data_IF_335319592099
#
_entry.id   IF_335319592099
#
_cell.length_a   1.000
_cell.length_b   1.000
_cell.length_c   1.000
_cell.angle_alpha   90.00
_cell.angle_beta   90.00
_cell.angle_gamma   90.00
#
_symmetry.space_group_name_H-M   'P 1'
#
loop_
_entity.id
_entity.type
_entity.pdbx_description
1 polymer ?
#
# COMPACT_ATOMS: atom_id res chain seq x y z
N UNK A 1 -8.45 0.05 12.98
CA UNK A 1 -7.46 0.89 12.84
C UNK A 1 -5.68 0.38 12.60
N UNK A 2 -5.61 0.32 11.28
CA UNK A 2 -4.10 0.10 11.45
C UNK A 2 -3.42 1.22 11.77
N UNK A 3 -2.02 1.27 11.91
CA UNK A 3 -1.35 2.54 12.48
C UNK A 3 -0.53 3.24 11.53
N UNK A 4 -0.22 2.14 10.48
CA UNK A 4 0.26 2.12 9.28
C UNK A 4 -0.39 3.27 8.15
N UNK A 5 -1.51 3.00 7.94
CA UNK A 5 -2.99 3.68 7.05
C UNK A 5 -3.24 4.98 8.27
N UNK A 6 -2.98 5.20 9.58
CA UNK A 6 -3.12 6.22 9.84
C UNK A 6 -1.88 7.40 9.85
N UNK A 7 -0.26 6.60 9.71
CA UNK A 7 0.65 7.52 9.31
C UNK A 7 0.28 7.82 7.84
N UNK A 8 0.23 7.24 6.92
CA UNK A 8 0.07 7.49 5.79
C UNK A 8 -0.79 8.80 5.21
N UNK A 9 -1.93 8.49 6.21
CA UNK A 9 -2.93 10.06 5.93
C UNK A 9 -2.02 11.20 6.78
N UNK A 10 -1.33 11.13 7.71
CA UNK A 10 -0.26 12.32 8.28
C UNK A 10 1.04 12.99 7.55
N UNK A 11 0.99 12.06 6.45
CA UNK A 11 2.07 12.79 5.57
C UNK A 11 1.61 14.09 4.75
N UNK A 12 -0.08 14.13 4.86
CA UNK A 12 -0.36 15.12 3.45
C UNK A 12 0.28 16.35 4.29
N UNK A 13 -0.67 16.65 5.45
CA UNK A 13 -0.40 17.48 6.70
C UNK A 13 1.05 17.92 6.64
N UNK A 14 2.15 16.60 6.95
CA UNK A 14 3.52 16.55 6.95
C UNK A 14 3.64 17.70 5.93
N UNK A 15 3.39 17.43 4.58
CA UNK A 15 3.83 18.30 3.53
C UNK A 15 3.92 19.64 3.35
N UNK A 16 2.73 19.96 4.42
CA UNK A 16 2.25 21.55 4.18
C UNK A 16 0.75 21.70 3.21
N UNK A 17 0.25 20.59 3.50
CA UNK A 17 -1.23 20.73 3.03
C UNK A 17 -2.46 20.99 3.72
N UNK A 18 -3.04 21.38 3.61
CA UNK A 18 -4.08 21.87 4.68
C UNK A 18 -5.03 20.56 4.43
N UNK A 19 -6.03 20.59 5.69
CA UNK A 19 -7.01 19.14 5.72
C UNK A 19 -7.64 19.24 4.59
N UNK A 20 -8.54 20.68 4.47
CA UNK A 20 -9.42 20.58 3.71
C UNK A 20 -9.12 20.11 2.29
N UNK A 21 -7.62 20.34 1.50
CA UNK A 21 -6.65 19.63 0.44
C UNK A 21 -6.55 18.35 0.55
N UNK A 22 -5.86 18.17 1.77
CA UNK A 22 -5.45 16.56 1.80
C UNK A 22 -7.13 15.57 1.42
N UNK A 23 -7.89 16.08 2.33
CA UNK A 23 -9.59 15.10 2.25
C UNK A 23 -9.70 14.77 0.86
N UNK A 24 -10.04 15.50 -0.06
CA UNK A 24 -10.41 15.26 -1.57
C UNK A 24 -9.05 14.60 -2.17
N UNK A 25 -8.04 14.94 -2.26
CA UNK A 25 -7.24 13.21 -2.34
C UNK A 25 -6.72 12.19 -2.00
N UNK A 26 -7.18 12.34 -0.33
CA UNK A 26 -7.69 10.99 0.27
C UNK A 26 -8.90 10.11 -0.53
N UNK A 27 -9.63 10.73 0.08
CA UNK A 27 -11.00 10.15 -1.04
C UNK A 27 -10.69 9.96 -2.33
N UNK A 28 -10.30 10.86 -3.48
CA UNK A 28 -10.24 10.23 -4.91
C UNK A 28 -9.39 9.38 -5.00
N UNK A 29 -8.37 9.86 -4.57
CA UNK A 29 -7.03 8.95 -4.66
C UNK A 29 -7.48 7.41 -3.91
N UNK A 30 -7.95 7.07 -3.37
CA UNK A 30 -8.13 5.51 -2.73
C UNK A 30 -9.85 5.05 -3.62
N UNK A 31 -10.09 5.98 -3.93
CA UNK A 31 -11.49 5.33 -4.89
C UNK A 31 -10.79 4.91 -6.31
N UNK A 32 -10.02 5.61 -6.80
CA UNK A 32 -9.84 5.08 -8.15
C UNK A 32 -8.22 4.11 -7.77
N UNK A 33 -7.49 4.17 -6.73
CA UNK A 33 -6.09 3.25 -6.83
C UNK A 33 -7.01 1.67 -6.13
N UNK A 34 -7.57 2.13 -5.35
CA UNK A 34 -8.79 0.49 -4.95
C UNK A 34 -9.28 -0.61 -6.05
N UNK A 35 -9.19 0.46 -6.88
CA UNK A 35 -10.41 -0.86 -8.43
C UNK A 35 -8.42 -1.53 -8.64
N UNK A 36 -7.62 -1.63 -8.68
CA UNK A 36 -6.31 -2.33 -9.03
C UNK A 36 -6.45 -3.16 -7.83
N UNK A 37 -6.17 -3.77 -6.56
CA UNK A 37 -6.55 -4.42 -5.52
C UNK A 37 -7.79 -5.47 -5.86
N UNK A 38 -8.93 -4.41 -6.31
CA UNK A 38 -9.89 -5.10 -6.50
C UNK A 38 -10.11 -6.14 -7.55
N UNK A 39 -9.22 -5.72 -8.91
CA UNK A 39 -9.45 -6.60 -10.10
C UNK A 39 -8.60 -7.58 -9.68
N UNK A 40 -7.16 -7.40 -9.64
CA UNK A 40 -6.02 -8.35 -8.82
C UNK A 40 -6.68 -9.45 -7.82
N UNK A 41 -7.18 -9.23 -7.18
CA UNK A 41 -7.91 -9.97 -6.18
C UNK A 41 -9.00 -11.50 -7.26
N UNK A 42 -9.27 -10.83 -8.44
CA UNK A 42 -9.93 -11.78 -9.04
C UNK A 42 -9.49 -12.80 -9.49
N UNK A 43 -7.71 -12.65 -9.91
CA UNK A 43 -6.61 -13.19 -10.66
C UNK A 43 -6.64 -14.23 -9.26
N UNK A 44 -7.11 -14.75 -8.36
CA UNK A 44 -7.03 -15.68 -7.33
C UNK A 44 -7.46 -17.29 -7.49
N UNK A 45 -8.52 -16.77 -8.18
CA UNK A 45 -9.82 -17.76 -8.58
C UNK A 45 -9.61 -18.93 -9.93
N UNK A 46 -8.16 -18.65 -10.39
CA UNK A 46 -7.27 -19.27 -11.49
C UNK A 46 -6.43 -20.78 -10.41
N UNK A 47 -6.61 -20.54 -9.05
CA UNK A 47 -6.23 -22.07 -8.38
C UNK A 47 -4.92 -22.39 -8.58
N UNK A 48 -4.28 -21.24 -9.36
CA UNK A 48 -2.26 -21.06 -8.29
C UNK A 48 -2.49 -20.59 -6.93
N UNK A 49 -2.20 -20.97 -6.17
CA UNK A 49 -1.91 -21.37 -4.60
C UNK A 49 -1.09 -20.26 -4.01
N UNK A 50 -1.31 -19.58 -2.66
CA UNK A 50 -1.64 -20.25 -1.62
C UNK A 50 -2.46 -19.35 -0.46
N UNK A 51 -3.15 -20.03 -0.05
CA UNK A 51 -3.50 -20.36 1.49
C UNK A 51 -3.99 -19.00 2.46
N UNK A 52 -5.05 -18.91 2.69
CA UNK A 52 -6.01 -18.10 4.08
C UNK A 52 -5.33 -18.75 5.49
N UNK A 53 -4.26 -17.55 5.70
CA UNK A 53 -3.87 -17.84 7.35
C UNK A 53 -4.48 -17.86 8.64
N UNK A 54 -5.58 -16.95 8.03
CA UNK A 54 -6.83 -16.19 9.16
C UNK A 54 -7.29 -17.65 9.85
N UNK A 55 -8.01 -18.28 8.70
CA UNK A 55 -9.51 -19.06 9.09
C UNK A 55 -8.45 -20.66 9.64
N UNK A 56 -7.26 -20.87 9.04
CA UNK A 56 -6.22 -21.87 9.28
C UNK A 56 -5.50 -21.93 10.90
N UNK A 57 -5.12 -21.11 11.29
CA UNK A 57 -4.61 -21.09 12.55
C UNK A 57 -5.87 -20.81 13.66
N UNK A 58 -7.12 -19.80 13.80
CA UNK A 58 -8.11 -19.83 14.79
C UNK A 58 -9.38 -20.30 14.10
N UNK A 59 -9.60 -20.96 13.20
CA UNK A 59 -10.95 -21.56 12.62
C UNK A 59 -12.16 -21.02 12.43
N UNK A 60 -13.31 -21.47 11.90
CA UNK A 60 -14.19 -20.64 11.68
C UNK A 60 -14.65 -19.54 12.28
N UNK A 61 -14.69 -20.05 13.75
CA UNK A 61 -15.06 -19.29 15.12
C UNK A 61 -14.22 -18.12 15.32
N UNK A 62 -12.37 -18.74 15.83
CA UNK A 62 -11.45 -17.65 16.16
C UNK A 62 -11.40 -16.32 14.79
N UNK A 63 -11.65 -16.77 13.15
CA UNK A 63 -11.69 -15.71 12.96
C UNK A 63 -12.70 -14.54 12.99
N UNK A 64 -13.34 -14.73 14.00
CA UNK A 64 -14.71 -13.23 14.14
C UNK A 64 -14.15 -13.01 15.26
N UNK A 65 -13.02 -13.67 16.35
CA UNK A 65 -12.00 -12.74 16.93
C UNK A 65 -11.13 -11.55 15.95
N UNK A 66 -10.34 -12.31 14.65
CA UNK A 66 -10.08 -11.11 14.00
C UNK A 66 -10.62 -10.35 13.49
N UNK A 67 -12.11 -10.67 13.03
CA UNK A 67 -13.43 -9.99 12.93
C UNK A 67 -13.41 -8.53 13.84
N UNK A 68 -13.34 -9.01 15.23
CA UNK A 68 -13.39 -8.23 16.39
C UNK A 68 -12.50 -6.95 16.08
N UNK A 69 -10.96 -7.85 16.18
CA UNK A 69 -9.61 -7.01 15.88
C UNK A 69 -9.94 -6.18 15.02
N UNK A 70 -9.99 -6.35 13.86
CA UNK A 70 -10.53 -5.45 12.37
C UNK A 70 -11.61 -4.95 12.67
N UNK A 71 -12.61 -4.88 13.39
CA UNK A 71 -13.51 -3.88 13.94
C UNK A 71 -12.80 -2.97 14.83
N UNK A 72 -12.03 -2.85 14.87
CA UNK A 72 -10.87 -1.14 15.29
C UNK A 72 -10.85 -0.47 15.07
N UNK A 73 -11.78 -0.57 13.71
CA UNK A 73 -12.64 0.96 13.13
C UNK A 73 -13.12 1.18 14.23
N UNK A 74 -13.54 1.00 15.14
CA UNK A 74 -14.19 1.69 16.29
C UNK A 74 -13.03 2.09 17.20
N UNK A 75 -12.08 2.44 17.57
CA UNK A 75 -10.74 2.92 18.26
C UNK A 75 -10.08 4.40 17.29
N UNK A 76 -10.52 4.09 15.98
CA UNK A 76 -10.92 5.36 14.86
C UNK A 76 -11.70 6.25 15.03
N UNK A 77 -13.22 5.68 15.54
CA UNK A 77 -14.45 6.32 15.61
C UNK A 77 -14.41 7.07 16.83
N UNK A 78 -13.90 6.33 17.75
CA UNK A 78 -14.03 7.04 19.44
C UNK A 78 -12.34 8.04 19.45
N UNK A 79 -11.26 7.87 18.34
CA UNK A 79 -10.33 8.41 18.81
C UNK A 79 -10.86 10.00 18.11
N UNK A 80 -11.42 9.87 16.51
CA UNK A 80 -12.26 10.71 16.29
C UNK A 80 -13.94 11.70 16.93
N UNK A 81 -14.18 11.16 17.71
CA UNK A 81 -15.22 11.54 18.98
C UNK A 81 -14.44 12.13 19.88
N UNK A 82 -13.54 11.47 20.57
CA UNK A 82 -12.56 12.25 22.07
C UNK A 82 -11.97 13.48 21.02
N UNK A 83 -11.17 13.37 19.92
CA UNK A 83 -10.35 14.37 19.82
C UNK A 83 -10.33 14.87 18.82
N UNK A 84 -11.59 15.36 18.39
CA UNK A 84 -12.92 16.11 17.47
C UNK A 84 -12.70 17.44 17.93
N UNK A 85 -12.79 17.62 19.27
CA UNK A 85 -12.43 19.00 20.02
C UNK A 85 -11.26 19.88 19.74
N UNK A 86 -10.18 18.76 19.12
CA UNK A 86 -8.65 19.70 18.84
C UNK A 86 -8.09 19.34 17.62
N UNK A 87 -9.36 18.79 16.86
CA UNK A 87 -9.12 19.45 14.84
C UNK A 87 -9.00 20.31 14.78
N UNK A 88 -8.23 20.51 14.17
CA UNK A 88 -8.06 22.28 13.12
C UNK A 88 -8.19 21.86 11.86
N UNK A 89 -9.07 22.17 11.00
CA UNK A 89 -9.19 21.93 9.76
C UNK A 89 -8.40 23.00 9.13
N UNK A 90 -7.72 24.34 9.58
CA UNK A 90 -7.37 25.77 8.60
C UNK A 90 -5.80 25.71 9.25
N UNK A 91 -5.69 24.64 10.71
CA UNK A 91 -4.29 25.11 11.28
C UNK A 91 -3.21 25.19 10.13
N UNK A 92 -2.84 24.46 9.20
CA UNK A 92 -2.12 24.85 8.24
C UNK A 92 -2.83 25.43 6.54
N UNK A 93 -2.21 26.06 6.02
CA UNK A 93 -2.09 26.75 5.09
C UNK A 93 -1.61 25.84 3.84
N UNK A 94 -2.34 25.64 2.63
CA UNK A 94 -1.65 25.11 1.53
C UNK A 94 -0.99 26.42 1.10
N UNK A 95 0.26 26.28 0.25
CA UNK A 95 0.88 27.08 -0.37
C UNK A 95 -0.03 27.34 -1.82
N UNK A 96 -0.29 28.78 -2.39
CA UNK A 96 -0.83 28.89 -3.47
C UNK A 96 0.61 28.39 -4.92
N UNK A 97 -0.01 28.14 -5.41
CA UNK A 97 0.58 28.26 -7.16
C UNK A 97 1.63 26.83 -7.34
N UNK A 98 2.46 26.72 -7.86
CA UNK A 98 3.39 25.71 -8.39
C UNK A 98 4.09 24.86 -7.62
N UNK A 99 3.92 25.25 -5.92
CA UNK A 99 4.76 25.15 -4.49
C UNK A 99 3.08 23.89 -4.24
N UNK A 100 2.04 24.58 -4.21
CA UNK A 100 0.84 23.99 -3.49
C UNK A 100 0.32 22.42 -4.24
N UNK A 101 0.52 22.57 -5.88
CA UNK A 101 0.76 21.69 -7.27
C UNK A 101 1.71 20.65 -6.38
N UNK A 102 3.07 21.02 -6.34
CA UNK A 102 3.97 19.80 -6.34
C UNK A 102 3.57 18.82 -4.68
N UNK A 103 3.05 19.63 -3.88
CA UNK A 103 2.93 18.87 -2.53
C UNK A 103 1.60 18.02 -2.82
N UNK A 104 0.39 18.56 -3.83
CA UNK A 104 -0.60 17.48 -3.73
C UNK A 104 0.12 16.48 -4.55
N UNK A 105 0.74 17.01 -5.62
CA UNK A 105 1.20 15.30 -6.87
C UNK A 105 1.58 14.46 -5.74
N UNK A 106 2.82 14.67 -4.77
CA UNK A 106 3.30 14.42 -3.98
C UNK A 106 2.79 13.27 -2.74
N UNK A 107 1.60 14.10 -2.46
CA UNK A 107 0.45 13.75 -1.73
C UNK A 107 -0.32 12.32 -2.25
N UNK A 108 -0.42 12.33 -3.21
CA UNK A 108 -0.86 11.55 -4.32
C UNK A 108 -0.60 10.41 -5.06
N UNK A 109 0.74 10.48 -5.16
CA UNK A 109 1.66 9.49 -4.71
C UNK A 109 1.63 9.09 -3.79
N UNK A 110 1.71 9.18 -2.34
CA UNK A 110 2.17 8.43 -1.25
C UNK A 110 0.71 7.71 -1.10
N UNK A 111 -0.18 8.28 -1.24
CA UNK A 111 -1.79 7.64 -0.71
C UNK A 111 -2.12 6.56 -2.32
N UNK A 112 -1.86 6.79 -3.68
CA UNK A 112 -1.78 6.25 -4.71
C UNK A 112 -0.84 4.54 -4.05
N UNK A 113 0.15 4.83 -4.06
CA UNK A 113 1.26 3.95 -4.08
C UNK A 113 0.91 2.83 -2.75
N UNK A 114 0.42 3.58 -1.24
CA UNK A 114 -0.43 2.51 -0.23
C UNK A 114 -1.11 1.57 -0.35
N UNK A 115 -2.08 2.35 -1.25
CA UNK A 115 -3.49 1.23 -1.90
C UNK A 115 -2.78 0.42 -2.95
N UNK A 116 -2.23 0.70 -3.55
CA UNK A 116 -1.62 -0.07 -4.91
C UNK A 116 -0.64 -1.30 -4.52
N UNK A 117 0.13 -0.99 -3.60
CA UNK A 117 0.75 -2.39 -2.95
C UNK A 117 -0.02 -3.40 -2.67
N UNK A 118 -1.55 -3.48 -2.15
CA UNK A 118 -2.13 -4.31 -1.93
C UNK A 118 -2.30 -5.58 -3.24
N UNK A 119 -1.89 -4.69 -4.57
CA UNK A 119 -2.08 -6.19 -5.82
C UNK A 119 -1.30 -6.69 -5.48
N UNK A 120 -0.24 -6.47 -5.67
CA UNK A 120 0.87 -7.58 -5.35
C UNK A 120 0.38 -9.14 -4.58
N UNK A 121 -0.20 -8.97 -3.73
CA UNK A 121 -0.61 -10.17 -2.47
C UNK A 121 -2.58 -10.39 -2.76
N UNK A 122 -3.09 -9.42 -3.32
CA UNK A 122 -4.50 -9.34 -3.26
C UNK A 122 -5.01 -11.15 -4.23
N UNK A 123 -4.35 -11.44 -5.26
CA UNK A 123 -4.58 -12.44 -5.71
C UNK A 123 -4.37 -13.79 -4.48
N UNK A 124 -3.49 -13.47 -3.71
CA UNK A 124 -2.82 -15.00 -3.43
C UNK A 124 -4.17 -15.27 -2.05
N UNK A 125 -5.04 -13.82 -2.02
CA UNK A 125 -5.88 -14.45 -0.71
C UNK A 125 -7.10 -14.73 -1.32
N UNK A 126 -7.58 -15.27 -2.75
CA UNK A 126 -9.45 -15.82 -2.73
C UNK A 126 -9.15 -16.95 -3.77
N UNK A 127 -7.75 -17.28 -3.56
CA UNK A 127 -7.13 -19.24 -4.26
C UNK A 127 -8.17 -20.03 -3.75
N UNK A 128 -8.26 -19.98 -2.75
CA UNK A 128 -9.27 -21.15 -2.03
C UNK A 128 -10.66 -20.81 -2.16
N UNK A 129 -11.65 -19.66 -2.66
CA UNK A 129 -13.08 -19.80 -3.13
C UNK A 129 -13.68 -21.08 -3.87
N UNK A 130 -14.40 -21.42 -3.87
CA UNK A 130 -14.75 -21.92 -4.77
C UNK A 130 -14.58 -21.64 -6.27
N UNK A 131 -14.92 -22.43 -6.94
CA UNK A 131 -14.32 -22.11 -8.23
C UNK A 131 -15.81 -21.25 -8.68
N UNK A 132 -16.86 -21.86 -8.23
CA UNK A 132 -18.28 -21.34 -9.12
C UNK A 132 -18.50 -19.55 -8.21
N UNK A 133 -17.44 -19.55 -7.51
CA UNK A 133 -17.30 -17.82 -7.15
C UNK A 133 -17.80 -16.55 -8.32
N UNK A 134 -19.13 -16.35 -7.87
CA UNK A 134 -19.20 -14.85 -9.00
C UNK A 134 -18.04 -13.61 -8.96
N UNK A 135 -16.98 -13.91 -9.94
CA UNK A 135 -15.98 -12.54 -10.06
C UNK A 135 -16.03 -11.41 -9.34
N UNK A 136 -17.56 -10.82 -10.05
CA UNK A 136 -17.64 -9.24 -9.61
C UNK A 136 -17.72 -9.30 -7.99
N UNK A 137 -18.79 -9.87 -7.33
CA UNK A 137 -18.67 -9.97 -5.82
C UNK A 137 -17.49 -9.76 -5.47
N UNK A 138 -16.61 -10.94 -5.51
CA UNK A 138 -15.62 -10.59 -5.07
C UNK A 138 -14.89 -9.23 -5.53
N UNK A 139 -14.95 -8.67 -6.72
CA UNK A 139 -14.05 -7.78 -6.61
C UNK A 139 -14.88 -6.42 -6.05
N UNK A 140 -15.97 -6.62 -5.96
CA UNK A 140 -17.06 -5.35 -5.14
C UNK A 140 -16.51 -5.49 -3.38
N UNK A 141 -16.53 -7.05 -2.97
CA UNK A 141 -16.44 -7.20 -1.82
C UNK A 141 -14.74 -6.90 -1.38
N UNK A 142 -13.72 -6.79 -2.24
CA UNK A 142 -12.32 -6.59 -1.76
C UNK A 142 -12.11 -5.03 -2.18
N UNK A 143 -12.63 -4.21 -3.04
CA UNK A 143 -12.99 -3.00 -3.31
C UNK A 143 -13.39 -2.21 -2.20
N UNK A 144 -14.22 -2.66 -1.54
CA UNK A 144 -15.24 -1.83 -0.59
C UNK A 144 -14.49 -1.69 0.55
N UNK A 145 -13.88 -3.26 1.22
CA UNK A 145 -13.50 -3.85 2.03
C UNK A 145 -12.15 -3.06 2.58
N UNK A 146 -11.05 -2.44 1.11
CA UNK A 146 -10.24 -2.25 1.45
C UNK A 146 -10.31 0.10 0.97
N UNK A 147 -10.83 0.24 0.15
CA UNK A 147 -11.36 1.52 -0.29
C UNK A 147 -11.85 2.07 1.25
N UNK A 148 -13.01 1.89 1.60
CA UNK A 148 -13.66 2.52 2.93
C UNK A 148 -12.74 2.46 3.97
N UNK A 149 -12.48 1.56 4.65
CA UNK A 149 -11.35 1.30 5.52
C UNK A 149 -9.92 2.71 5.61
N UNK A 150 -9.87 2.60 4.51
CA UNK A 150 -8.55 3.48 4.27
C UNK A 150 -8.76 4.83 3.90
N UNK A 151 -10.14 5.09 3.30
CA UNK A 151 -10.26 6.47 3.31
C UNK A 151 -10.44 7.12 4.79
N UNK A 152 -11.58 6.59 5.97
CA UNK A 152 -11.89 6.19 6.94
C UNK A 152 -10.43 6.99 8.15
N UNK A 153 -9.54 5.60 7.88
CA UNK A 153 -8.39 6.02 8.83
C UNK A 153 -7.33 6.46 8.05
N UNK A 154 -6.88 7.19 7.26
CA UNK A 154 -6.52 8.27 6.27
C UNK A 154 -6.99 9.64 6.64
N UNK A 155 -8.21 9.39 6.52
CA UNK A 155 -8.79 11.43 6.95
C UNK A 155 -8.24 11.41 8.57
N UNK A 156 -8.55 10.12 9.21
CA UNK A 156 -8.11 10.84 10.19
C UNK A 156 -7.10 10.91 10.90
N UNK A 157 -6.00 10.29 10.36
CA UNK A 157 -4.60 11.04 10.43
C UNK A 157 -4.76 12.11 10.03
N UNK A 158 -5.23 12.30 8.97
CA UNK A 158 -4.84 13.78 8.45
C UNK A 158 -5.65 14.80 9.79
N UNK A 159 -6.51 14.32 10.16
CA UNK A 159 -7.21 15.49 11.18
C UNK A 159 -6.53 15.36 12.22
N UNK A 160 -6.14 14.45 12.83
CA UNK A 160 -5.04 14.71 13.96
C UNK A 160 -3.57 15.55 13.90
N UNK A 161 -3.19 15.38 12.64
CA UNK A 161 -1.98 15.98 12.38
C UNK A 161 -2.01 17.54 12.32
N UNK A 162 -2.94 17.15 11.68
CA UNK A 162 -4.09 19.14 11.32
C UNK A 162 -4.18 19.86 12.58
N UNK A 163 -4.66 18.91 13.38
CA UNK A 163 -4.72 19.47 15.00
C UNK A 163 -3.62 19.18 16.02
N UNK A 164 -2.63 19.23 15.59
CA UNK A 164 -1.07 19.14 16.22
C UNK A 164 -0.63 19.93 16.03
N UNK A 165 -0.62 20.57 15.26
CA UNK A 165 -0.04 22.18 14.37
C UNK A 165 -0.94 23.02 15.23
N UNK A 166 -2.29 22.59 15.38
CA UNK A 166 -2.82 23.95 16.23
C UNK A 166 -2.50 24.15 17.83
N UNK A 167 -1.60 23.10 18.58
CA UNK A 167 -1.30 22.83 19.68
C UNK A 167 -0.11 22.52 20.22
N UNK A 168 0.43 23.53 20.70
CA UNK A 168 1.59 22.95 21.66
C UNK A 168 2.06 22.04 22.15
N UNK A 169 1.37 21.26 22.92
CA UNK A 169 1.00 19.70 23.71
C UNK A 169 1.14 18.77 22.65
N UNK A 170 0.55 18.77 21.70
CA UNK A 170 0.21 17.62 20.67
C UNK A 170 1.25 17.55 19.55
N UNK A 171 1.74 18.84 19.21
CA UNK A 171 3.27 19.20 18.55
C UNK A 171 4.32 18.38 19.31
N UNK A 172 4.02 18.71 20.33
CA UNK A 172 5.56 18.16 21.37
C UNK A 172 5.11 16.56 21.18
N UNK A 173 3.89 16.17 21.58
CA UNK A 173 3.60 14.37 21.67
C UNK A 173 3.91 14.10 20.67
N UNK A 174 4.08 14.44 19.03
CA UNK A 174 4.46 14.22 17.89
C UNK A 174 5.75 14.23 17.78
N UNK A 175 6.54 14.88 18.08
CA UNK A 175 7.26 15.23 18.38
C UNK A 175 8.59 14.01 19.14
N UNK A 176 8.10 13.61 20.22
CA UNK A 176 8.34 12.64 21.27
C UNK A 176 8.09 11.22 20.90
N UNK A 177 7.17 10.92 20.46
CA UNK A 177 6.21 9.70 20.07
C UNK A 177 5.44 9.49 18.71
N UNK A 178 6.34 9.66 17.87
CA UNK A 178 5.75 10.12 16.46
C UNK A 178 4.28 10.24 16.37
N UNK A 179 3.97 9.25 15.57
CA UNK A 179 2.27 9.22 15.36
C UNK A 179 1.34 8.87 16.86
N UNK A 180 1.91 8.08 17.91
CA UNK A 180 1.63 7.25 18.68
C UNK A 180 1.46 8.27 19.94
N UNK A 181 2.15 9.07 19.90
CA UNK A 181 1.64 10.74 20.44
C UNK A 181 0.50 11.37 20.56
N UNK A 182 0.26 12.09 19.42
CA UNK A 182 -1.57 12.55 18.78
C UNK A 182 -2.48 11.84 19.03
N UNK A 183 -2.58 10.31 19.22
CA UNK A 183 -3.19 9.44 19.43
C UNK A 183 -4.04 8.54 20.42
N UNK A 184 -2.50 8.99 21.54
CA UNK A 184 -2.74 8.55 22.72
C UNK A 184 -3.40 9.91 23.36
N UNK A 185 -3.00 11.57 23.15
CA UNK A 185 -3.65 12.56 23.69
C UNK A 185 -5.27 12.63 22.64
N UNK A 186 -5.44 12.06 21.96
CA UNK A 186 -6.72 12.15 21.43
C UNK A 186 -7.52 10.81 22.15
N UNK A 187 -6.83 9.93 22.72
CA UNK A 187 -7.93 9.01 23.33
C UNK A 187 -7.96 9.30 25.10
N UNK A 188 -7.03 10.18 25.60
CA UNK A 188 -6.65 10.79 27.16
C UNK A 188 -8.34 11.10 27.43
N UNK A 189 -9.22 11.48 26.93
CA UNK A 189 -10.13 11.79 27.62
C UNK A 189 -11.30 10.47 27.97
N UNK A 190 -10.86 9.35 26.97
CA UNK A 190 -11.44 8.16 28.01
C UNK A 190 -11.14 7.77 28.58
N UNK A 191 -10.01 7.95 29.26
CA UNK A 191 -9.88 7.60 30.71
C UNK A 191 -8.91 6.18 30.22
N UNK A 192 -9.06 5.35 31.52
CA UNK A 192 -8.99 3.93 31.48
C UNK A 192 -9.06 3.21 30.53
N UNK A 193 -10.37 3.52 29.55
CA UNK A 193 -10.43 2.82 27.76
C UNK A 193 -9.60 3.33 27.26
N UNK A 194 -9.00 4.72 27.13
CA UNK A 194 -8.09 5.17 26.43
C UNK A 194 -7.17 4.43 26.14
N UNK A 195 -6.43 4.20 27.48
CA UNK A 195 -5.59 3.19 27.38
C UNK A 195 -5.27 1.56 27.06
N UNK A 196 -6.74 1.12 27.06
CA UNK A 196 -7.36 -0.15 25.90
C UNK A 196 -6.88 -0.04 25.13
N UNK A 197 -7.70 1.18 24.53
CA UNK A 197 -7.73 1.40 23.44
C UNK A 197 -6.14 1.46 22.26
N UNK A 198 -5.30 2.41 23.49
CA UNK A 198 -3.94 2.58 22.40
C UNK A 198 -3.05 1.19 22.60
N UNK A 199 -3.66 0.40 23.28
CA UNK A 199 -2.40 -1.07 23.48
C UNK A 199 -3.47 -1.64 21.99
N UNK A 200 -4.68 -1.81 22.06
CA UNK A 200 -5.56 -1.99 21.25
C UNK A 200 -4.95 -1.76 19.57
N UNK A 201 -4.46 -0.32 19.59
CA UNK A 201 -3.97 0.30 18.07
C UNK A 201 -2.87 -0.09 17.90
N UNK A 202 -1.88 -0.50 19.22
CA UNK A 202 -0.39 -1.06 18.76
C UNK A 202 -0.70 -2.30 18.35
N UNK A 203 -1.62 -3.42 19.13
CA UNK A 203 -1.88 -4.99 18.15
C UNK A 203 -2.41 -4.97 17.34
N UNK A 204 -2.83 -3.78 16.53
CA UNK A 204 -3.25 -3.86 14.99
C UNK A 204 -1.88 -3.86 13.98
N UNK A 205 -1.16 -3.49 14.74
CA UNK A 205 0.14 -4.07 13.41
C UNK A 205 0.11 -5.62 13.42
N UNK A 206 -0.38 -6.29 13.97
CA UNK A 206 0.04 -7.86 14.06
C UNK A 206 -0.66 -8.38 12.71
N UNK A 207 -2.39 -8.19 12.83
CA UNK A 207 -3.18 -8.33 11.76
C UNK A 207 -2.95 -7.65 10.47
N UNK A 208 -2.20 -6.69 10.51
CA UNK A 208 -2.03 -6.00 8.85
C UNK A 208 -0.21 -6.26 8.60
N UNK A 209 0.79 -7.07 9.21
CA UNK A 209 1.88 -8.06 8.84
C UNK A 209 1.31 -9.06 8.49
N UNK A 210 0.39 -9.85 9.11
CA UNK A 210 0.12 -11.24 9.16
C UNK A 210 0.09 -11.46 7.21
N UNK A 211 -0.86 -10.91 6.50
CA UNK A 211 -1.10 -11.11 5.03
C UNK A 211 0.72 -10.86 4.60
N UNK A 212 1.21 -10.06 4.97
CA UNK A 212 2.53 -9.41 4.13
C UNK A 212 3.84 -10.28 4.14
N UNK A 213 3.87 -11.04 5.68
CA UNK A 213 4.40 -12.02 5.93
C UNK A 213 4.84 -13.34 5.12
N UNK A 214 2.97 -13.56 5.15
CA UNK A 214 2.64 -14.40 4.05
C UNK A 214 2.73 -14.78 3.00
N UNK A 215 2.81 -13.42 2.03
CA UNK A 215 2.88 -13.28 0.69
C UNK A 215 4.39 -13.26 0.48
N UNK A 216 5.68 -12.57 1.85
CA UNK A 216 6.74 -13.15 1.75
C UNK A 216 7.29 -13.67 1.26
N UNK A 217 6.66 -14.88 1.96
CA UNK A 217 7.07 -16.57 2.15
C UNK A 217 6.65 -16.88 0.74
N UNK A 218 5.54 -16.93 0.31
CA UNK A 218 5.08 -17.31 -1.00
C UNK A 218 6.32 -16.73 -2.40
N UNK A 219 6.44 -15.44 -2.41
CA UNK A 219 7.54 -14.74 -3.32
C UNK A 219 8.86 -15.61 -3.42
N UNK A 220 9.17 -15.68 -1.88
CA UNK A 220 10.35 -16.38 -1.55
C UNK A 220 10.30 -17.76 -2.32
N UNK A 221 9.38 -19.07 -2.06
CA UNK A 221 9.25 -19.62 -2.83
C UNK A 221 9.26 -19.57 -4.03
N UNK A 222 8.83 -18.99 -5.08
CA UNK A 222 8.59 -18.56 -6.16
C UNK A 222 10.44 -18.61 -7.13
N UNK A 223 11.21 -18.46 -5.67
CA UNK A 223 13.06 -18.03 -6.46
C UNK A 223 13.19 -19.02 -6.96
N UNK A 224 12.50 -20.69 -6.95
CA UNK A 224 12.90 -21.75 -7.45
C UNK A 224 12.25 -22.93 -7.00
N UNK A 225 12.57 -24.14 -7.55
CA UNK A 225 12.40 -25.46 -6.77
C UNK A 225 13.10 -26.03 -5.73
N UNK A 226 14.42 -25.56 -5.66
CA UNK A 226 14.90 -25.39 -4.24
C UNK A 226 14.20 -24.42 -2.84
N UNK A 227 13.70 -23.81 -3.11
CA UNK A 227 13.03 -22.24 -2.07
C UNK A 227 11.92 -23.00 -1.59
N UNK A 228 11.10 -24.04 -2.41
CA UNK A 228 9.93 -24.75 -2.25
C UNK A 228 10.47 -26.23 -1.13
N UNK A 229 11.07 -26.78 -1.52
CA UNK A 229 11.92 -27.79 -0.47
C UNK A 229 12.31 -27.03 1.02
N UNK A 230 12.10 -25.59 1.43
CA UNK A 230 12.82 -25.08 2.41
C UNK A 230 11.12 -24.66 3.07
N UNK A 231 11.03 -25.55 4.16
CA UNK A 231 9.82 -24.65 5.59
C UNK A 231 9.50 -23.72 5.42
N UNK A 232 8.38 -22.96 5.01
CA UNK A 232 7.67 -21.55 5.04
C UNK A 232 7.73 -21.19 6.21
N UNK A 233 7.60 -21.47 7.66
CA UNK A 233 8.27 -20.81 8.49
C UNK A 233 9.56 -20.55 8.48
N UNK A 234 10.30 -21.15 8.07
CA UNK A 234 11.97 -20.30 8.32
C UNK A 234 11.65 -19.11 7.25
N UNK A 235 11.26 -19.19 5.97
CA UNK A 235 11.17 -17.93 4.86
C UNK A 235 10.50 -16.43 5.83
N UNK A 236 8.90 -16.82 7.02
CA UNK A 236 8.63 -15.93 7.49
C UNK A 236 9.38 -15.44 8.85
N UNK A 237 9.83 -16.09 9.58
CA UNK A 237 10.73 -15.99 10.47
C UNK A 237 12.02 -14.68 10.22
N UNK A 238 12.37 -15.25 9.00
CA UNK A 238 13.91 -14.73 8.89
C UNK A 238 13.58 -13.41 7.97
N UNK A 239 12.63 -13.12 6.95
CA UNK A 239 11.83 -12.27 6.35
C UNK A 239 11.21 -10.96 7.75
N UNK A 240 10.34 -12.10 8.59
CA UNK A 240 10.12 -10.71 9.83
C UNK A 240 11.25 -10.08 10.68
N UNK A 241 12.11 -11.11 10.91
CA UNK A 241 13.36 -10.93 11.82
C UNK A 241 13.94 -9.67 10.71
N UNK A 242 14.31 -9.06 9.65
CA UNK A 242 15.06 -8.52 8.62
C UNK A 242 14.14 -7.47 8.90
N UNK A 243 12.55 -7.21 8.58
CA UNK A 243 11.52 -6.69 8.67
C UNK A 243 11.95 -5.77 10.10
N UNK A 244 11.86 -6.22 11.02
CA UNK A 244 12.20 -5.97 12.31
C UNK A 244 13.42 -4.95 12.28
N UNK A 245 14.15 -5.58 12.28
CA UNK A 245 15.48 -4.86 11.93
C UNK A 245 15.35 -3.30 11.16
N UNK A 246 14.87 -3.38 9.81
CA UNK A 246 14.79 -2.61 9.15
C UNK A 246 13.85 -1.25 9.44
N UNK A 247 12.84 -1.69 9.95
CA UNK A 247 11.64 -0.71 10.55
C UNK A 247 12.49 -0.31 12.05
N UNK A 248 12.89 -1.03 12.25
CA UNK A 248 13.95 0.15 13.78
C UNK A 248 14.65 0.97 12.88
N UNK A 249 15.50 1.14 12.38
CA UNK A 249 16.40 1.89 11.82
C UNK A 249 15.65 2.75 10.80
N UNK A 250 14.57 2.82 10.44
CA UNK A 250 13.53 3.43 9.42
C UNK A 250 12.98 4.66 10.99
N UNK A 251 12.51 3.90 11.67
CA UNK A 251 11.90 4.48 13.00
C UNK A 251 12.99 5.94 13.84
N UNK A 252 14.17 5.56 13.01
CA UNK A 252 14.79 7.32 13.49
C UNK A 252 14.78 8.30 12.96
N UNK A 253 14.19 8.37 11.09
CA UNK A 253 13.54 8.64 10.07
C UNK A 253 12.23 8.85 9.95
N UNK A 254 11.54 9.03 10.40
CA UNK A 254 9.96 7.91 10.30
C UNK A 254 9.64 8.65 9.04
N UNK A 255 9.05 9.50 9.09
CA UNK A 255 8.58 10.57 8.03
C UNK A 255 9.39 10.81 6.44
N UNK A 256 11.15 10.45 6.29
CA UNK A 256 11.55 10.61 5.44
C UNK A 256 11.61 9.32 5.01
N UNK A 257 11.48 8.05 5.41
CA UNK A 257 11.93 6.60 5.48
C UNK A 257 10.67 6.59 4.87
N UNK A 258 9.08 6.55 5.52
CA UNK A 258 8.14 6.54 5.43
C UNK A 258 7.66 6.67 3.45
N UNK A 259 7.39 8.06 3.65
CA UNK A 259 7.72 8.44 1.91
C UNK A 259 8.55 7.99 0.79
N UNK A 260 9.39 7.49 1.29
CA UNK A 260 10.69 6.81 0.39
C UNK A 260 10.28 5.54 -0.09
N UNK A 261 10.20 4.89 1.05
CA UNK A 261 9.60 3.68 1.18
C UNK A 261 8.44 3.58 0.15
N UNK A 262 7.07 4.20 0.46
CA UNK A 262 6.38 4.24 -0.23
C UNK A 262 6.52 4.71 -1.50
N UNK A 263 7.18 5.13 -1.80
CA UNK A 263 7.17 5.84 -3.21
C UNK A 263 8.00 4.96 -3.93
N UNK A 264 9.05 3.97 -3.38
CA UNK A 264 9.70 3.03 -4.02
C UNK A 264 8.80 1.80 -4.48
N UNK A 265 7.77 1.38 -3.63
CA UNK A 265 6.78 0.67 -3.41
C UNK A 265 6.39 0.67 -4.52
N UNK A 266 5.55 2.51 -4.37
CA UNK A 266 4.89 2.71 -5.90
C UNK A 266 5.16 2.41 -7.30
N UNK A 267 6.18 3.23 -7.33
CA UNK A 267 7.26 2.80 -8.65
C UNK A 267 7.44 0.98 -9.51
N UNK A 268 7.81 0.18 -8.40
CA UNK A 268 7.87 -1.07 -8.76
C UNK A 268 6.49 -1.89 -9.21
N UNK A 269 5.70 -1.36 -8.08
CA UNK A 269 4.10 -1.87 -8.56
C UNK A 269 3.72 -1.50 -9.83
N UNK A 270 3.96 -0.41 -10.05
CA UNK A 270 3.22 0.47 -11.49
C UNK A 270 3.99 -0.13 -12.54
N UNK A 271 4.46 -0.88 -12.72
CA UNK A 271 5.41 -1.60 -13.48
C UNK A 271 4.98 -2.91 -13.66
N UNK A 272 4.76 -3.80 -12.34
CA UNK A 272 4.12 -4.76 -12.36
C UNK A 272 2.54 -4.83 -12.96
N UNK A 273 1.70 -3.89 -12.60
CA UNK A 273 0.11 -3.85 -13.05
C UNK A 273 0.64 -3.98 -14.44
N UNK A 274 0.96 -2.62 -14.68
CA UNK A 274 1.33 -2.66 -16.57
C UNK A 274 1.88 -3.70 -17.11
N UNK A 275 2.72 -4.38 -16.87
CA UNK A 275 3.16 -5.87 -17.62
C UNK A 275 2.21 -6.78 -17.06
N UNK A 276 1.59 -6.86 -15.90
CA UNK A 276 0.19 -8.06 -16.11
C UNK A 276 -0.68 -7.63 -17.06
N UNK A 277 -1.04 -6.24 -16.57
CA UNK A 277 -2.62 -5.71 -18.08
C UNK A 277 -1.74 -6.05 -19.59
N UNK A 278 -1.15 -5.93 -19.63
CA UNK A 278 -0.87 -5.32 -21.35
C UNK A 278 -0.50 -7.10 -21.36
N UNK A 279 0.13 -7.90 -20.71
CA UNK A 279 -0.17 -9.32 -20.86
C UNK A 279 -1.53 -9.72 -21.45
N UNK A 280 -2.38 -9.85 -20.02
CA UNK A 280 -3.73 -9.88 -20.37
C UNK A 280 -4.57 -9.48 -21.60
N UNK A 281 -4.01 -7.72 -21.38
CA UNK A 281 -5.23 -7.59 -22.61
C UNK A 281 -4.44 -7.76 -23.82
N UNK A 282 -2.84 -7.33 -24.44
CA UNK A 282 -2.60 -7.36 -25.41
C UNK A 282 -2.06 -8.81 -26.39
N UNK A 283 -2.07 -9.54 -25.28
CA UNK A 283 -0.95 -10.98 -25.91
C UNK A 283 -2.08 -12.21 -25.42
N UNK A 284 -3.19 -11.94 -24.38
CA UNK A 284 -3.72 -12.87 -23.84
C UNK A 284 -5.48 -12.69 -24.31
N UNK A 285 -5.50 -11.32 -25.13
CA UNK A 285 -6.62 -10.90 -25.92
C UNK A 285 -8.33 -11.20 -24.41
N UNK A 286 -7.94 -11.21 -23.02
CA UNK A 286 -8.36 -10.89 -22.17
C UNK A 286 -9.39 -11.84 -21.67
N UNK A 287 -8.36 -13.01 -22.53
CA UNK A 287 -8.86 -14.54 -22.14
C UNK A 287 -8.33 -15.28 -21.31
N UNK A 288 -9.31 -15.73 -20.27
CA UNK A 288 -8.11 -16.70 -19.15
C UNK A 288 -7.96 -18.19 -19.85
N UNK A 289 -8.49 -18.51 -21.02
CA UNK A 289 -8.36 -19.91 -21.66
C UNK A 289 -6.71 -19.53 -22.37
N UNK A 290 -6.21 -18.79 -22.92
CA UNK A 290 -4.76 -18.34 -23.01
C UNK A 290 -3.70 -18.48 -21.92
N UNK A 291 -4.34 -18.84 -20.71
CA UNK A 291 -3.42 -18.89 -19.77
C UNK A 291 -3.02 -20.65 -19.40
N UNK A 292 -2.21 -21.10 -19.77
CA UNK A 292 -2.02 -22.82 -19.92
C UNK A 292 -1.32 -22.93 -18.24
N UNK A 293 -2.23 -23.36 -17.53
CA UNK A 293 -1.80 -23.14 -15.64
C UNK A 293 -0.96 -24.07 -15.01
N UNK A 294 -1.03 -25.22 -15.91
CA UNK A 294 -0.39 -26.18 -15.92
C UNK A 294 1.54 -26.49 -16.27
N UNK A 295 1.50 -25.70 -17.05
CA UNK A 295 3.24 -24.88 -17.24
C UNK A 295 3.76 -24.11 -16.56
N UNK A 296 2.81 -23.20 -15.84
CA UNK A 296 3.05 -22.59 -14.92
C UNK A 296 5.05 -22.95 -14.06
N UNK A 297 5.28 -24.17 -14.13
CA UNK A 297 6.72 -24.34 -12.78
C UNK A 297 7.42 -25.77 -13.98
N UNK A 298 7.51 -25.46 -15.05
CA UNK A 298 8.08 -25.70 -16.21
C UNK A 298 9.17 -24.75 -16.78
N UNK A 299 10.68 -24.49 -16.46
CA UNK A 299 10.73 -23.11 -17.20
C UNK A 299 11.08 -23.27 -18.55
N UNK A 300 11.24 -24.93 -19.41
CA UNK A 300 11.28 -24.99 -20.48
C UNK A 300 10.14 -24.54 -21.77
N UNK A 301 9.26 -24.52 -21.07
CA UNK A 301 7.79 -23.91 -21.83
C UNK A 301 7.44 -22.39 -21.52
N UNK A 302 7.99 -21.61 -20.82
CA UNK A 302 8.29 -20.03 -20.15
C UNK A 302 9.57 -19.50 -21.15
N UNK A 303 8.84 -17.79 -21.51
CA UNK A 303 9.97 -17.08 -22.64
C UNK A 303 10.84 -16.81 -21.43
N UNK A 304 12.33 -16.57 -21.84
CA UNK A 304 13.31 -16.30 -20.59
C UNK A 304 13.22 -15.29 -20.21
N UNK A 305 12.13 -14.04 -20.81
CA UNK A 305 11.57 -12.67 -20.04
C UNK A 305 12.75 -11.46 -20.19
N UNK A 306 13.98 -11.81 -21.34
CA UNK A 306 14.37 -10.21 -21.59
C UNK A 306 13.95 -9.16 -22.41
N UNK A 307 12.50 -9.26 -22.54
CA UNK A 307 11.79 -7.60 -22.89
C UNK A 307 10.99 -7.71 -21.88
N UNK A 308 10.38 -8.31 -20.95
CA UNK A 308 10.19 -7.98 -19.66
C UNK A 308 11.11 -7.21 -18.72
N UNK A 309 12.52 -7.83 -18.43
CA UNK A 309 13.66 -7.46 -17.87
C UNK A 309 13.90 -6.07 -18.66
N UNK A 310 14.17 -5.94 -19.81
CA UNK A 310 14.42 -4.58 -20.35
C UNK A 310 13.16 -3.48 -20.03
N UNK A 311 11.70 -3.82 -20.55
CA UNK A 311 11.10 -2.88 -19.83
C UNK A 311 11.03 -2.53 -18.69
N UNK A 312 11.21 -3.07 -17.78
CA UNK A 312 11.58 -3.20 -15.71
C UNK A 312 12.52 -2.10 -16.19
N UNK A 313 14.22 -2.03 -16.50
CA UNK A 313 14.54 -0.61 -16.61
C UNK A 313 14.58 0.40 -17.10
N UNK A 314 13.28 0.41 -18.18
CA UNK A 314 12.88 1.72 -18.68
C UNK A 314 12.36 2.32 -17.68
N UNK A 315 10.99 1.61 -16.94
CA UNK A 315 10.30 1.70 -15.76
C UNK A 315 11.10 2.53 -14.53
N UNK A 316 12.26 2.24 -14.13
CA UNK A 316 13.51 2.77 -13.20
C UNK A 316 13.06 3.76 -13.64
N UNK A 317 13.85 3.83 -15.04
CA UNK A 317 14.37 5.07 -15.64
C UNK A 317 13.27 6.42 -15.54
N UNK A 318 12.19 5.83 -15.72
CA UNK A 318 10.80 6.41 -15.64
C UNK A 318 10.83 7.64 -14.29
N UNK A 319 11.38 6.28 -13.15
CA UNK A 319 11.11 6.82 -11.62
C UNK A 319 12.11 7.35 -11.25
N UNK A 320 13.43 7.21 -11.91
CA UNK A 320 14.93 8.26 -11.25
C UNK A 320 14.75 9.46 -12.39
N UNK A 321 13.96 9.73 -13.32
CA UNK A 321 13.50 11.28 -13.71
C UNK A 321 12.61 11.98 -13.17
N UNK A 322 11.62 11.08 -12.42
CA UNK A 322 10.37 11.85 -11.98
C UNK A 322 9.82 12.23 -10.33
N UNK A 323 11.24 10.97 -9.77
CA UNK A 323 11.13 10.98 -8.56
C UNK A 323 11.51 11.93 -7.63
N UNK A 324 10.74 12.39 -6.44
CA UNK A 324 11.07 13.38 -5.10
C UNK A 324 11.69 12.81 -4.24
N UNK A 325 12.34 12.72 -3.68
CA UNK A 325 12.38 12.19 -1.89
C UNK A 325 13.54 12.88 -1.51
N UNK A 326 13.72 12.40 0.13
CA UNK A 326 14.53 13.10 0.69
C UNK A 326 15.99 12.96 0.82
N UNK A 327 16.53 11.85 -0.55
CA UNK A 327 18.05 12.28 -0.83
C UNK A 327 18.04 12.15 -2.12
N UNK A 328 16.88 12.44 -2.83
CA UNK A 328 17.40 12.71 -4.63
C UNK A 328 15.96 13.30 -4.96
N UNK A 329 15.90 14.57 -5.93
CA UNK A 329 15.26 15.19 -6.80
C UNK A 329 16.30 15.05 -8.08
N UNK A 330 14.49 14.34 -8.83
CA UNK A 330 15.14 14.38 -10.22
C UNK A 330 15.20 15.18 -11.10
N UNK A 331 15.50 15.59 -12.20
CA UNK A 331 15.35 16.18 -13.17
C UNK A 331 14.47 17.03 -13.40
N UNK A 332 13.50 16.27 -13.80
CA UNK A 332 12.01 16.00 -14.00
C UNK A 332 11.40 17.05 -12.96
N UNK A 333 11.10 15.82 -12.06
CA UNK A 333 10.28 16.32 -11.03
C UNK A 333 10.73 17.91 -10.48
N UNK A 334 12.49 18.08 -10.51
CA UNK A 334 12.62 19.09 -9.92
C UNK A 334 12.29 20.85 -10.30
N UNK A 335 11.64 20.29 -12.06
CA UNK A 335 10.85 21.74 -12.27
C UNK A 335 9.25 21.97 -11.93
N UNK A 336 9.27 21.31 -11.37
CA UNK A 336 7.77 21.30 -10.66
C UNK A 336 7.92 21.70 -9.04
N UNK A 337 7.19 23.45 -9.22
CA UNK A 337 7.41 23.64 -7.82
C UNK A 337 8.67 23.65 -6.18
N UNK A 338 9.53 23.72 -6.99
CA UNK A 338 10.85 23.04 -6.00
C UNK A 338 10.78 21.92 -5.77
N UNK A 339 10.00 20.44 -6.34
CA UNK A 339 10.54 19.23 -6.85
C UNK A 339 8.71 18.62 -6.40
N UNK A 340 8.19 18.34 -7.34
CA UNK A 340 6.73 17.00 -7.18
C UNK A 340 7.66 16.03 -7.52
N UNK A 341 7.31 14.89 -7.05
CA UNK A 341 7.09 13.45 -7.06
C UNK A 341 6.15 12.94 -7.87
N UNK A 342 6.69 12.85 -9.49
CA UNK A 342 5.57 12.44 -10.35
C UNK A 342 6.69 11.00 -10.84
N UNK A 343 7.07 10.09 -10.15
CA UNK A 343 7.97 9.41 -10.66
C UNK A 343 6.69 8.20 -10.70
N UNK A 344 5.50 8.16 -10.61
CA UNK A 344 4.48 7.34 -10.91
C UNK A 344 4.21 7.22 -12.23
N UNK A 345 3.86 8.60 -12.62
CA UNK A 345 2.92 8.94 -13.93
C UNK A 345 4.11 8.28 -14.68
N UNK A 346 5.55 8.96 -15.06
CA UNK A 346 6.54 8.76 -15.68
C UNK A 346 6.86 7.19 -15.75
N UNK A 347 7.23 6.42 -14.82
CA UNK A 347 7.18 4.90 -14.68
C UNK A 347 5.75 4.21 -15.20
N UNK A 348 4.62 4.85 -15.05
CA UNK A 348 3.86 4.01 -16.57
C UNK A 348 3.80 4.35 -17.50
N UNK A 349 4.10 5.54 -17.83
CA UNK A 349 4.49 6.11 -19.22
C UNK A 349 5.23 4.97 -20.27
N UNK A 350 6.54 5.15 -18.89
CA UNK A 350 7.89 4.09 -19.68
C UNK A 350 7.68 2.81 -19.61
N UNK A 351 7.28 2.53 -18.72
CA UNK A 351 6.72 0.73 -18.95
C UNK A 351 5.88 0.19 -19.80
N UNK A 352 4.49 1.00 -19.62
CA UNK A 352 3.61 0.81 -20.89
C UNK A 352 3.88 1.17 -22.08
N UNK A 353 4.98 2.10 -22.74
CA UNK A 353 5.43 2.08 -24.01
C UNK A 353 6.67 1.04 -23.93
N UNK A 354 7.35 0.37 -23.24
CA UNK A 354 8.43 -0.39 -23.90
C UNK A 354 8.15 -1.53 -23.47
N UNK A 355 7.07 -2.30 -22.82
CA UNK A 355 6.88 -3.55 -22.18
C UNK A 355 5.98 -4.09 -23.88
N UNK A 356 4.88 -3.27 -24.31
CA UNK A 356 4.39 -4.22 -25.50
C UNK A 356 5.24 -4.21 -26.80
N UNK A 357 6.12 -3.39 -27.16
CA UNK A 357 7.49 -3.46 -27.94
C UNK A 357 8.29 -4.34 -27.75
N UNK A 358 9.03 -4.90 -26.46
CA UNK A 358 10.46 -5.52 -26.04
C UNK A 358 9.36 -7.21 -26.18
N UNK A 359 7.94 -7.19 -25.50
CA UNK A 359 7.31 -8.56 -25.13
C UNK A 359 7.35 -8.56 -26.52
N UNK A 360 7.07 -7.88 -27.51
CA UNK A 360 6.03 -7.99 -28.82
C UNK A 360 7.72 -9.02 -29.61
N UNK A 361 8.67 -8.57 -29.71
CA UNK A 361 10.03 -9.18 -29.88
C UNK A 361 10.49 -10.50 -29.54
N UNK A 362 9.83 -10.60 -28.56
CA UNK A 362 10.65 -11.40 -27.80
C UNK A 362 9.47 -13.01 -28.09
N UNK A 363 8.08 -12.88 -28.33
CA UNK A 363 7.08 -13.51 -28.84
C UNK A 363 6.74 -13.89 -30.04
N UNK A 364 7.26 -12.92 -30.69
CA UNK A 364 7.05 -13.19 -32.07
C UNK A 364 8.07 -14.76 -32.43
N UNK A 365 7.45 -15.19 -33.47
CA UNK A 365 7.61 -16.70 -34.33
C UNK A 365 9.43 -15.99 -34.81
#
# INVERSE_FOLDING_TARGET
MAVATLSTGMVGPSMGLAFWDSLPIIVVTNLISCLLPGFFATFGLTGLRMTTFSRFSFGYWGNFLVVVFSMVSTTGCVTAGTGAAHFDGFAVETPTGEAGAARALSFIAVIFSFAVSWTNCAADYNVRMPINTVKWKLFLATYVGICLPAILVQTLGAAIYSGAQGNPSWEEAYKTYGVGGPLALALKPAGGFGKFLMALAGLSSIPNNIPNNYSFALHAMNAGPWAARVPRIAFVTVGFGVAIIVGCLASLSFESSLQTFLSIIGYWTIIHIVFVLEEHIIFRKCRWDFYDLDTWSEPALLPFGWGAMGAFCFGFVGAALGMNVSWYTSPIGGLIGNGANIGLELTLGFSALAFPVLRGLEVSP
#
